data_IF_484845614028
#
_entry.id   IF_484845614028
#
_cell.length_a   1.000
_cell.length_b   1.000
_cell.length_c   1.000
_cell.angle_alpha   90.00
_cell.angle_beta   90.00
_cell.angle_gamma   90.00
#
_symmetry.space_group_name_H-M   'P 1'
#
loop_
_entity.id
_entity.type
_entity.pdbx_description
1 polymer ?
#
# COMPACT_ATOMS: atom_id res chain seq x y z
N UNK A 1 3.41 -13.18 17.48
CA UNK A 1 3.76 -12.58 15.70
C UNK A 1 4.78 -13.22 15.10
N UNK A 2 4.92 -13.54 14.03
CA UNK A 2 5.57 -13.90 13.07
C UNK A 2 6.57 -12.46 12.49
N UNK A 3 7.76 -12.90 12.53
CA UNK A 3 8.99 -12.29 11.35
C UNK A 3 7.80 -11.28 10.45
N UNK A 4 7.03 -12.22 9.43
CA UNK A 4 6.19 -11.13 8.10
C UNK A 4 5.29 -10.09 8.94
N UNK A 5 4.31 -10.73 9.35
CA UNK A 5 3.25 -9.57 10.23
C UNK A 5 4.23 -8.50 10.75
N UNK A 6 4.95 -8.45 11.27
CA UNK A 6 6.08 -7.67 12.40
C UNK A 6 6.79 -6.84 10.99
N UNK A 7 7.16 -7.28 10.00
CA UNK A 7 7.36 -6.49 8.96
C UNK A 7 6.77 -5.71 8.12
N UNK A 8 5.61 -6.50 7.65
CA UNK A 8 4.51 -5.09 7.16
C UNK A 8 3.87 -4.05 7.81
N UNK A 9 4.10 -4.01 8.95
CA UNK A 9 3.62 -3.27 10.30
C UNK A 9 4.89 -2.45 10.31
N UNK A 10 6.18 -2.52 9.59
CA UNK A 10 7.06 -1.75 10.28
C UNK A 10 8.00 -1.02 9.16
N UNK A 11 7.99 -1.91 8.20
CA UNK A 11 8.69 -1.88 7.02
C UNK A 11 8.19 -1.00 5.84
N UNK A 12 8.13 0.42 6.11
CA UNK A 12 7.34 1.34 4.85
C UNK A 12 8.67 2.24 4.66
N UNK A 13 9.14 2.18 3.48
CA UNK A 13 9.91 2.66 2.47
C UNK A 13 9.33 3.83 2.28
N UNK A 14 8.93 5.56 2.21
CA UNK A 14 8.26 6.61 1.39
C UNK A 14 9.38 6.90 0.63
N UNK A 15 8.95 7.45 -0.65
CA UNK A 15 9.48 7.92 -1.93
C UNK A 15 8.55 9.26 -2.22
N UNK A 16 9.14 9.72 -2.81
CA UNK A 16 8.76 11.13 -3.56
C UNK A 16 8.97 11.35 -4.73
N UNK A 17 8.56 12.06 -5.78
CA UNK A 17 8.74 12.23 -7.16
C UNK A 17 8.12 13.41 -7.92
N UNK A 18 8.48 13.23 -9.00
CA UNK A 18 7.60 13.74 -9.86
C UNK A 18 7.10 13.04 -11.56
N UNK A 19 6.01 12.60 -11.75
CA UNK A 19 6.04 12.05 -13.02
C UNK A 19 4.61 12.79 -13.63
N UNK A 20 4.88 13.23 -15.25
CA UNK A 20 4.25 14.09 -15.81
C UNK A 20 3.76 15.38 -15.82
N UNK A 21 4.76 15.99 -14.72
CA UNK A 21 4.21 17.38 -13.82
C UNK A 21 3.86 17.53 -12.68
N UNK A 22 2.98 16.10 -12.48
CA UNK A 22 2.40 15.95 -11.36
C UNK A 22 3.22 15.26 -10.25
N UNK A 23 2.78 15.93 -8.68
CA UNK A 23 4.03 15.18 -7.56
C UNK A 23 3.22 13.26 -7.78
N UNK A 24 3.99 12.48 -7.10
CA UNK A 24 3.87 11.58 -7.29
C UNK A 24 4.23 11.43 -5.02
N UNK A 25 3.36 10.52 -4.35
CA UNK A 25 3.77 10.14 -2.69
C UNK A 25 3.48 8.42 -3.34
N UNK A 26 4.86 8.01 -3.04
CA UNK A 26 4.09 6.13 -3.04
C UNK A 26 4.91 5.52 -1.61
N UNK A 27 4.78 5.41 -0.68
CA UNK A 27 4.58 3.63 -0.09
C UNK A 27 4.71 2.56 -0.17
N UNK A 28 5.45 1.55 0.10
CA UNK A 28 5.70 0.90 -0.45
C UNK A 28 6.61 -0.28 0.95
N UNK A 29 6.04 -1.62 1.54
CA UNK A 29 7.17 -2.74 1.78
C UNK A 29 8.43 -2.46 1.22
N UNK A 30 9.36 -2.19 1.93
CA UNK A 30 10.92 -2.59 1.60
C UNK A 30 11.56 -2.50 2.50
N UNK A 31 12.91 -3.31 3.16
CA UNK A 31 12.89 -4.29 1.73
C UNK A 31 12.22 -5.64 2.21
N UNK A 32 12.01 -6.75 1.28
CA UNK A 32 10.84 -7.54 0.72
C UNK A 32 11.96 -8.67 -0.21
N UNK A 33 12.00 -9.97 0.21
CA UNK A 33 12.88 -10.65 -0.87
C UNK A 33 11.13 -11.39 -1.43
N UNK A 34 11.36 -12.04 -2.55
CA UNK A 34 10.34 -13.15 -2.94
C UNK A 34 10.00 -14.34 -1.40
N UNK A 35 11.23 -14.83 -1.67
CA UNK A 35 11.21 -15.71 -0.56
C UNK A 35 10.28 -15.49 0.95
N UNK A 36 10.36 -14.47 1.24
CA UNK A 36 9.65 -14.20 2.88
C UNK A 36 8.32 -13.33 2.20
N UNK A 37 7.54 -13.16 0.85
CA UNK A 37 6.50 -13.31 0.78
C UNK A 37 5.23 -14.89 1.75
N UNK A 38 4.08 -14.58 1.62
CA UNK A 38 3.32 -15.20 1.79
C UNK A 38 2.74 -16.25 0.60
N UNK A 39 2.71 -17.10 0.23
CA UNK A 39 2.68 -18.62 -0.49
C UNK A 39 1.03 -18.39 -0.53
N UNK A 40 0.06 -18.25 0.96
CA UNK A 40 -1.30 -18.50 0.68
C UNK A 40 -1.73 -17.07 0.31
N UNK A 41 -0.84 -15.93 -0.17
CA UNK A 41 -1.47 -14.91 -0.58
C UNK A 41 -1.58 -14.99 -2.13
N UNK A 42 -2.32 -15.15 -2.58
CA UNK A 42 -2.12 -15.48 -4.26
C UNK A 42 -2.77 -14.12 -5.04
N UNK A 43 -3.72 -13.58 -4.45
CA UNK A 43 -4.10 -12.40 -5.42
C UNK A 43 -4.30 -10.85 -4.96
N UNK A 44 -3.45 -10.37 -6.33
CA UNK A 44 -3.73 -8.76 -6.56
C UNK A 44 -4.92 -8.21 -6.27
N UNK A 45 -4.94 -7.24 -5.63
CA UNK A 45 -6.55 -6.28 -5.31
C UNK A 45 -5.60 -4.79 -5.15
N UNK A 46 -6.29 -4.37 -6.47
CA UNK A 46 -5.69 -2.87 -6.19
C UNK A 46 -7.19 -2.01 -6.18
N UNK A 47 -7.30 -0.99 -5.51
CA UNK A 47 -8.31 -0.28 -5.15
C UNK A 47 -8.13 0.70 -5.38
N UNK A 48 -8.65 1.84 -6.21
CA UNK A 48 -8.65 2.99 -6.90
C UNK A 48 -9.64 4.06 -5.65
N UNK A 49 -8.99 5.35 -5.72
CA UNK A 49 -9.58 5.90 -4.80
C UNK A 49 -9.59 7.59 -6.06
N UNK A 50 -10.60 8.06 -6.20
CA UNK A 50 -10.31 9.23 -7.07
C UNK A 50 -11.25 9.87 -5.99
N UNK A 51 -10.33 11.32 -6.30
CA UNK A 51 -10.60 12.97 -5.63
C UNK A 51 -10.32 13.96 -6.04
N UNK A 52 -10.98 14.93 -5.66
CA UNK A 52 -10.85 16.31 -6.39
C UNK A 52 -9.72 17.02 -5.22
N UNK A 53 -8.50 17.08 -6.36
CA UNK A 53 -7.38 17.45 -5.21
C UNK A 53 -6.96 19.18 -5.31
N UNK A 54 -5.91 19.26 -4.63
CA UNK A 54 -6.10 21.35 -4.54
C UNK A 54 -5.25 20.71 -6.23
N UNK A 55 -4.20 22.50 -6.47
CA UNK A 55 -3.67 22.89 -7.01
C UNK A 55 -2.39 21.94 -7.86
N UNK A 56 -2.24 21.42 -7.00
CA UNK A 56 -1.22 19.96 -7.30
C UNK A 56 -1.39 18.58 -7.02
N UNK A 57 -2.96 18.39 -7.24
CA UNK A 57 -3.41 17.07 -7.30
C UNK A 57 -3.43 16.56 -5.81
N UNK A 58 -2.75 17.07 -4.87
CA UNK A 58 -3.25 16.36 -3.87
C UNK A 58 -4.18 16.43 -2.82
N UNK A 59 -4.55 15.76 -1.95
CA UNK A 59 -5.83 15.48 -1.39
C UNK A 59 -6.18 16.70 -0.78
N UNK A 60 -7.45 16.83 -0.78
CA UNK A 60 -7.47 17.99 0.58
C UNK A 60 -7.94 17.24 2.31
N UNK A 61 -7.47 17.69 3.35
CA UNK A 61 -7.38 17.06 4.41
C UNK A 61 -8.81 16.40 4.85
N UNK A 62 -10.08 16.48 4.46
CA UNK A 62 -10.96 16.02 4.49
C UNK A 62 -10.72 14.52 3.64
N UNK A 63 -10.19 14.85 2.86
CA UNK A 63 -10.42 13.41 1.87
C UNK A 63 -8.97 12.78 2.55
N UNK A 64 -8.57 12.68 3.20
CA UNK A 64 -7.25 12.49 3.62
C UNK A 64 -7.32 11.79 4.61
N UNK A 65 -8.24 12.32 5.64
CA UNK A 65 -8.97 11.89 6.89
C UNK A 65 -9.85 10.35 6.52
N UNK A 66 -10.55 10.29 4.97
CA UNK A 66 -11.58 9.41 4.97
C UNK A 66 -10.74 8.47 4.61
N UNK A 67 -9.89 8.48 3.61
CA UNK A 67 -8.67 7.51 3.13
C UNK A 67 -7.81 6.79 4.35
N UNK A 68 -7.60 7.59 4.98
CA UNK A 68 -6.80 6.80 6.31
C UNK A 68 -7.41 5.93 7.00
N UNK A 69 -9.24 6.34 7.23
CA UNK A 69 -9.97 5.69 7.92
C UNK A 69 -9.98 4.38 6.99
N UNK A 70 -10.46 4.58 5.66
CA UNK A 70 -10.36 3.44 5.31
C UNK A 70 -9.56 2.37 5.29
N UNK A 71 -8.15 2.68 4.82
CA UNK A 71 -7.39 2.26 5.03
C UNK A 71 -7.13 1.05 6.04
N UNK A 72 -7.22 1.66 7.78
CA UNK A 72 -7.07 1.52 8.70
C UNK A 72 -8.30 0.52 8.86
N UNK A 73 -9.67 0.34 8.77
CA UNK A 73 -10.57 -0.53 8.72
C UNK A 73 -10.42 -1.06 8.02
N UNK A 74 -9.96 -1.63 6.90
CA UNK A 74 -9.64 -2.67 5.74
C UNK A 74 -8.76 -3.22 6.51
N UNK A 75 -7.52 -2.66 6.41
CA UNK A 75 -6.57 -3.46 7.02
C UNK A 75 -6.55 -4.02 8.09
N UNK A 76 -7.70 -3.50 8.99
CA UNK A 76 -7.94 -4.41 10.46
C UNK A 76 -8.82 -5.59 9.98
N UNK A 77 -9.33 -5.42 9.20
CA UNK A 77 -10.52 -6.64 9.11
C UNK A 77 -9.68 -7.54 8.67
N UNK A 78 -8.64 -7.15 7.78
CA UNK A 78 -7.85 -8.52 6.79
C UNK A 78 -6.85 -9.10 7.84
N UNK A 79 -6.33 -8.18 8.86
CA UNK A 79 -5.07 -9.09 9.62
C UNK A 79 -5.79 -10.19 10.46
N UNK A 80 -6.92 -10.55 10.53
CA UNK A 80 -7.58 -11.75 11.21
C UNK A 80 -7.67 -12.59 10.46
N UNK A 81 -6.89 -13.62 10.73
CA UNK A 81 -6.10 -15.46 10.29
C UNK A 81 -5.37 -15.06 9.31
N UNK A 82 -4.35 -13.70 9.02
CA UNK A 82 -3.96 -12.70 8.42
C UNK A 82 -4.87 -13.47 6.69
N UNK A 83 -5.99 -12.61 6.37
CA UNK A 83 -6.58 -12.91 5.07
C UNK A 83 -5.91 -12.08 3.78
N UNK A 84 -5.31 -10.90 4.20
CA UNK A 84 -4.64 -9.90 3.10
C UNK A 84 -3.34 -9.33 3.95
N UNK A 85 -3.01 -8.48 3.05
CA UNK A 85 -1.92 -7.27 3.45
C UNK A 85 -1.74 -6.30 2.77
N UNK A 86 -1.80 -4.75 3.09
CA UNK A 86 -1.19 -3.52 2.56
C UNK A 86 0.15 -3.73 2.11
N UNK A 87 0.40 -3.90 0.62
CA UNK A 87 1.91 -3.37 0.17
C UNK A 87 2.39 -2.33 0.09
N UNK A 88 1.41 -1.75 -0.57
CA UNK A 88 1.49 -0.26 -1.17
C UNK A 88 0.52 0.58 -1.25
N UNK A 89 0.68 1.92 -1.43
CA UNK A 89 0.05 3.24 -1.75
C UNK A 89 0.74 4.15 -2.41
N UNK A 90 0.20 4.68 -3.74
CA UNK A 90 0.54 5.39 -4.41
C UNK A 90 -0.48 6.55 -4.56
N UNK A 91 0.21 8.20 -4.61
CA UNK A 91 -0.98 9.36 -4.64
C UNK A 91 -0.27 10.14 -5.56
N UNK A 92 -1.14 10.56 -7.03
CA UNK A 92 -0.64 10.77 -7.69
C UNK A 92 -2.03 11.57 -8.81
N UNK A 93 -2.05 12.86 -8.86
CA UNK A 93 -2.73 13.81 -9.61
C UNK A 93 -4.28 12.89 -9.44
N UNK A 94 -4.83 13.69 -8.15
CA UNK A 94 -6.37 13.20 -7.53
C UNK A 94 -6.53 11.68 -7.65
N UNK A 95 -5.51 10.86 -7.73
CA UNK A 95 -6.00 9.20 -7.28
C UNK A 95 -4.82 8.93 -6.31
N UNK A 96 -5.72 8.40 -5.23
CA UNK A 96 -4.48 7.37 -4.61
C UNK A 96 -5.20 5.80 -4.61
N UNK A 97 -4.07 5.01 -5.09
CA UNK A 97 -4.40 3.56 -5.44
C UNK A 97 -3.54 3.02 -3.99
N UNK A 98 -4.42 1.77 -3.89
CA UNK A 98 -3.97 0.89 -2.27
C UNK A 98 -3.67 -0.39 -2.72
N UNK A 99 -2.97 -1.53 -3.19
CA UNK A 99 -2.44 -2.32 -3.44
C UNK A 99 -2.34 -3.38 -2.56
N UNK A 100 -3.26 -4.70 -2.31
CA UNK A 100 -3.06 -5.51 -1.43
C UNK A 100 -3.14 -6.54 -2.17
N UNK A 101 -2.81 -7.68 -1.20
CA UNK A 101 -2.42 -9.30 -1.60
C UNK A 101 -3.55 -10.28 -0.40
N UNK A 102 -4.23 -11.26 -1.07
CA UNK A 102 -4.91 -11.47 -0.35
C UNK A 102 -5.17 -12.92 -0.95
N UNK A 103 -5.83 -13.66 0.43
CA UNK A 103 -5.90 -15.05 -0.01
C UNK A 103 -6.67 -15.16 -1.21
N UNK A 104 -7.90 -14.99 -1.48
CA UNK A 104 -8.84 -14.39 -2.70
C UNK A 104 -9.56 -13.78 -2.61
N UNK A 105 -10.42 -13.27 -3.87
CA UNK A 105 -11.08 -12.19 -4.26
C UNK A 105 -12.20 -12.09 -3.08
N UNK A 106 -13.29 -12.78 -3.54
CA UNK A 106 -14.30 -13.32 -2.76
C UNK A 106 -14.54 -12.73 -1.17
N UNK A 107 -13.66 -13.14 -0.56
CA UNK A 107 -13.32 -13.05 1.35
C UNK A 107 -13.16 -11.39 1.39
N UNK A 108 -12.26 -11.05 0.52
CA UNK A 108 -11.53 -9.42 0.58
C UNK A 108 -12.52 -8.57 0.10
N UNK A 109 -13.85 -9.05 -0.80
CA UNK A 109 -15.08 -8.52 -0.80
C UNK A 109 -15.91 -8.48 0.65
N UNK A 110 -16.15 -9.58 0.93
CA UNK A 110 -16.54 -9.97 2.34
C UNK A 110 -16.04 -9.05 2.74
N UNK A 111 -15.24 -8.60 3.53
CA UNK A 111 -14.37 -7.39 4.20
C UNK A 111 -14.49 -6.46 4.17
N UNK A 112 -14.48 -5.90 3.17
CA UNK A 112 -14.48 -4.46 2.62
C UNK A 112 -16.41 -4.31 2.52
N UNK A 113 -17.28 -5.29 2.59
CA UNK A 113 -18.79 -4.95 2.89
C UNK A 113 -18.78 -4.67 4.54
N UNK A 114 -17.71 -5.81 5.45
CA UNK A 114 -17.95 -5.82 6.78
C UNK A 114 -17.98 -4.49 7.02
N UNK A 115 -16.77 -3.89 6.37
CA UNK A 115 -16.26 -2.49 7.29
C UNK A 115 -17.34 -1.25 6.77
N UNK A 116 -18.46 -1.65 5.32
CA UNK A 116 -19.00 -0.58 4.95
C UNK A 116 -20.25 -0.35 5.31
N UNK A 117 -20.72 -1.47 6.04
CA UNK A 117 -22.48 -1.42 6.48
C UNK A 117 -22.98 -0.70 7.09
N UNK A 118 -21.97 0.16 7.93
CA UNK A 118 -22.56 1.31 8.71
C UNK A 118 -22.20 2.19 8.22
N UNK A 119 -21.86 2.65 7.04
CA UNK A 119 -21.40 4.06 6.66
C UNK A 119 -22.94 4.89 5.97
N UNK A 120 -22.83 5.83 6.11
CA UNK A 120 -24.01 6.73 5.56
C UNK A 120 -24.11 7.20 4.26
N UNK A 121 -22.76 7.12 3.52
CA UNK A 121 -22.26 6.92 2.19
C UNK A 121 -21.31 6.09 1.62
N UNK A 122 -21.42 5.24 0.81
CA UNK A 122 -20.20 4.81 -0.02
C UNK A 122 -18.86 5.52 0.07
N UNK A 123 -17.42 4.47 0.07
CA UNK A 123 -16.76 5.02 -0.83
C UNK A 123 -16.51 5.15 -1.88
N UNK A 124 -15.86 6.27 -2.41
CA UNK A 124 -16.14 6.81 -3.69
C UNK A 124 -14.68 5.49 -4.53
N UNK A 125 -15.22 4.25 -4.35
CA UNK A 125 -13.38 2.97 -4.87
C UNK A 125 -13.98 2.91 -6.28
N UNK A 126 -13.07 2.15 -6.70
CA UNK A 126 -12.95 1.37 -7.62
C UNK A 126 -12.16 -0.10 -7.49
N UNK A 127 -11.93 -1.01 -7.73
CA UNK A 127 -11.72 -2.60 -7.27
C UNK A 127 -11.47 -3.26 -8.67
N UNK A 128 -10.43 -3.43 -8.82
CA UNK A 128 -9.60 -4.21 -9.80
C UNK A 128 -8.81 -5.89 -8.89
N UNK A 129 -8.94 -6.45 -9.70
CA UNK A 129 -8.09 -8.00 -8.79
C UNK A 129 -7.76 -8.99 -10.31
N UNK A 130 -6.53 -9.68 -9.46
CA UNK A 130 -6.08 -10.38 -10.68
C UNK A 130 -5.20 -11.42 -9.79
N UNK A 131 -5.20 -12.82 -10.04
CA UNK A 131 -4.69 -14.23 -9.87
C UNK A 131 -2.84 -13.57 -10.18
N UNK A 132 -2.07 -13.50 -9.10
CA UNK A 132 -0.26 -13.15 -9.12
C UNK A 132 0.08 -13.65 -7.70
N UNK A 133 0.14 -15.10 -7.72
CA UNK A 133 0.55 -16.27 -6.48
C UNK A 133 2.30 -16.08 -6.33
N UNK A 134 2.87 -14.74 -7.63
CA UNK A 134 4.48 -14.86 -7.76
C UNK A 134 4.59 -13.59 -7.24
N UNK A 135 3.86 -12.70 -6.91
CA UNK A 135 3.61 -11.00 -6.57
C UNK A 135 4.21 -10.41 -7.27
N UNK A 136 4.54 -10.83 -9.00
CA UNK A 136 4.90 -10.21 -9.85
C UNK A 136 4.88 -8.72 -9.54
N UNK A 137 3.14 -8.03 -9.79
CA UNK A 137 3.05 -6.89 -9.92
C UNK A 137 3.34 -6.25 -9.26
N UNK A 138 3.65 -6.45 -7.80
CA UNK A 138 4.48 -6.12 -6.54
C UNK A 138 5.81 -5.83 -6.96
N UNK A 139 6.96 -6.92 -6.98
CA UNK A 139 7.96 -6.47 -7.45
C UNK A 139 8.59 -6.05 -8.28
N UNK A 140 7.68 -5.70 -9.79
CA UNK A 140 8.05 -5.03 -11.12
C UNK A 140 7.46 -3.72 -10.83
N UNK A 141 6.37 -3.52 -10.55
CA UNK A 141 6.03 -1.95 -10.34
C UNK A 141 5.93 -1.06 -9.35
N UNK A 142 5.69 -1.99 -7.81
CA UNK A 142 5.81 -1.20 -6.63
C UNK A 142 6.62 -1.28 -5.77
N UNK A 143 7.38 -2.19 -6.02
CA UNK A 143 9.06 -2.08 -4.59
C UNK A 143 9.81 -1.63 -5.39
N UNK A 144 10.26 -0.89 -4.18
CA UNK A 144 11.31 -0.02 -4.32
C UNK A 144 12.26 -0.44 -3.65
N UNK A 145 13.75 -0.49 -4.32
CA UNK A 145 15.01 -1.15 -3.16
C UNK A 145 15.52 -0.05 -2.75
N UNK A 146 15.38 -0.65 -1.28
CA UNK A 146 16.41 0.48 -0.15
C UNK A 146 17.53 0.93 -0.85
N UNK A 147 17.63 2.37 -0.91
CA UNK A 147 19.31 2.69 -0.94
C UNK A 147 19.98 2.06 0.09
N UNK A 148 21.18 1.06 -0.22
CA UNK A 148 22.04 1.20 0.53
C UNK A 148 22.63 1.99 0.84
N UNK A 149 22.89 2.09 1.95
CA UNK A 149 23.52 3.55 2.44
C UNK A 149 25.60 2.66 2.94
N UNK A 150 25.91 2.93 1.82
CA UNK A 150 27.72 3.22 1.59
C UNK A 150 27.46 4.25 3.21
N UNK A 151 28.23 2.88 3.70
CA UNK A 151 28.40 3.46 5.20
C UNK A 151 28.76 5.10 5.27
N UNK A 152 28.57 5.88 6.47
CA UNK A 152 29.02 6.98 6.41
C UNK A 152 30.73 6.91 7.61
N UNK A 153 31.58 7.13 6.07
CA UNK A 153 32.95 6.87 6.55
C UNK A 153 33.54 8.22 6.31
N UNK A 154 33.17 8.92 7.13
CA UNK A 154 33.78 10.41 7.38
C UNK A 154 34.35 9.77 9.08
N UNK A 155 35.09 9.01 8.81
CA UNK A 155 36.02 8.43 9.50
C UNK A 155 37.40 9.86 9.54
N UNK A 156 37.66 10.43 10.71
CA UNK A 156 38.51 10.91 10.94
C UNK A 156 39.60 10.96 10.12
N UNK A 157 40.42 12.03 9.77
CA UNK A 157 41.58 12.25 8.71
C UNK A 157 41.73 13.57 8.95
N UNK A 158 42.07 14.30 9.77
CA UNK A 158 42.60 15.55 9.90
C UNK A 158 44.03 15.41 10.42
N UNK A 159 45.56 15.85 10.01
CA UNK A 159 46.39 15.17 10.43
C UNK A 159 46.77 16.28 11.73
#
# INVERSE_FOLDING_TARGET
>A
MNQFTEMMETNWLIAQGVVNQFPILVRCISPLSREDTLPELTHLIVVYWEYEGDEQGLPLPSESELMEQFERRICSALANDRFGVLVGVQTINGRRTFIYYARNVEGFQDHLIEITEDLEKPYPIQIEADEDPQWNFFFEHIYIEPEENEGDQSRDNNP
#
